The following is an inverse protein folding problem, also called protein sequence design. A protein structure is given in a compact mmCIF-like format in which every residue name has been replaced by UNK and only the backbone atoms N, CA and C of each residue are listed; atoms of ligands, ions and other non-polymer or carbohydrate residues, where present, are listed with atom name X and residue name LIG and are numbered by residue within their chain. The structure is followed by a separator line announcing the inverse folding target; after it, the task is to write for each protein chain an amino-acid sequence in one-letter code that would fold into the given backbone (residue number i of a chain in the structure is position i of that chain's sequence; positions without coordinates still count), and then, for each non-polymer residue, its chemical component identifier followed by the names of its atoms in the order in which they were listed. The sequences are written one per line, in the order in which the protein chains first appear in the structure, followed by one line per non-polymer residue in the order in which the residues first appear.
data_IF_876493906902
#
_entry.id   IF_876493906902
#
_cell.length_a   1.000
_cell.length_b   1.000
_cell.length_c   1.000
_cell.angle_alpha   90.00
_cell.angle_beta   90.00
_cell.angle_gamma   90.00
#
_symmetry.space_group_name_H-M   'P 1'
#
loop_
_entity.id
_entity.type
_entity.pdbx_description
1 polymer ?
#
# COMPACT_ATOMS: atom_id res chain seq x y z
N UNK A 1 -3.46 90.57 -34.62
CA UNK A 1 -4.25 90.61 -33.34
C UNK A 1 -5.64 89.81 -33.89
N UNK A 2 -6.28 89.29 -32.99
CA UNK A 2 -7.51 88.37 -33.13
C UNK A 2 -6.84 86.66 -32.03
N UNK A 3 -7.12 86.71 -30.78
CA UNK A 3 -7.44 85.53 -30.18
C UNK A 3 -8.04 84.43 -29.97
N UNK A 4 -7.88 82.64 -29.94
CA UNK A 4 -8.19 82.02 -29.01
C UNK A 4 -9.20 81.40 -29.81
N UNK A 5 -9.27 80.23 -29.97
CA UNK A 5 -10.06 79.34 -28.51
C UNK A 5 -9.45 77.96 -29.07
N UNK A 6 -8.08 77.62 -28.89
CA UNK A 6 -8.18 76.05 -28.38
C UNK A 6 -9.42 75.08 -27.69
N UNK A 7 -10.27 74.73 -28.57
CA UNK A 7 -11.38 73.73 -27.73
C UNK A 7 -10.14 72.14 -26.77
N UNK A 8 -9.83 72.20 -26.03
CA UNK A 8 -9.70 71.21 -24.83
C UNK A 8 -10.71 70.20 -25.07
N UNK A 9 -10.69 69.15 -26.04
CA UNK A 9 -11.45 67.67 -25.84
C UNK A 9 -11.06 67.56 -24.80
N UNK A 10 -12.45 67.62 -23.13
CA UNK A 10 -12.44 66.74 -22.06
C UNK A 10 -12.35 65.28 -23.03
N UNK A 11 -11.80 64.58 -22.63
CA UNK A 11 -11.75 63.22 -22.33
C UNK A 11 -12.59 62.81 -21.12
N UNK A 12 -13.80 61.84 -21.45
CA UNK A 12 -14.59 61.66 -20.16
C UNK A 12 -13.43 61.35 -19.13
N UNK A 13 -13.47 61.81 -17.76
CA UNK A 13 -13.29 61.46 -16.90
C UNK A 13 -14.34 61.06 -16.24
N UNK A 14 -14.95 59.45 -17.17
CA UNK A 14 -15.72 58.38 -16.29
C UNK A 14 -15.02 57.60 -15.63
N UNK A 15 -15.98 57.51 -14.20
CA UNK A 15 -15.44 56.70 -13.05
C UNK A 15 -14.94 55.25 -13.27
N UNK A 16 -13.94 55.17 -13.32
CA UNK A 16 -13.04 54.25 -13.88
C UNK A 16 -12.15 53.74 -11.95
N UNK A 17 -13.38 53.75 -11.30
CA UNK A 17 -12.72 53.19 -10.25
C UNK A 17 -13.14 51.75 -9.24
N UNK A 18 -13.73 51.07 -9.95
CA UNK A 18 -14.70 49.89 -9.06
C UNK A 18 -14.75 48.79 -9.68
N UNK A 19 -15.01 48.38 -10.93
CA UNK A 19 -15.90 47.99 -12.06
C UNK A 19 -14.92 47.21 -12.63
N UNK A 20 -13.65 47.86 -13.02
CA UNK A 20 -12.53 47.44 -13.69
C UNK A 20 -11.38 46.58 -13.40
N UNK A 21 -11.61 46.27 -11.76
CA UNK A 21 -10.34 45.45 -10.67
C UNK A 21 -11.06 43.81 -10.95
N UNK A 22 -12.88 43.93 -10.78
CA UNK A 22 -13.90 42.47 -10.83
C UNK A 22 -12.93 41.49 -12.08
N UNK A 23 -12.82 41.81 -13.17
CA UNK A 23 -13.02 41.20 -14.49
C UNK A 23 -11.49 40.31 -14.31
N UNK A 24 -10.49 41.10 -14.26
CA UNK A 24 -9.00 40.04 -13.78
C UNK A 24 -9.19 39.21 -12.57
N UNK A 25 -9.64 39.81 -11.44
CA UNK A 25 -9.99 38.90 -10.21
C UNK A 25 -10.93 37.80 -10.20
N UNK A 26 -12.15 37.96 -11.14
CA UNK A 26 -13.13 36.56 -11.71
C UNK A 26 -12.29 35.79 -12.26
N UNK A 27 -11.55 36.19 -13.36
CA UNK A 27 -10.81 35.31 -14.15
C UNK A 27 -9.57 34.30 -13.65
N UNK A 28 -8.71 35.29 -12.19
CA UNK A 28 -8.34 34.52 -11.52
C UNK A 28 -8.51 33.51 -10.55
N UNK A 29 -9.54 33.92 -10.01
CA UNK A 29 -10.57 33.10 -9.35
C UNK A 29 -10.93 31.70 -9.77
N UNK A 30 -11.59 31.73 -11.36
CA UNK A 30 -12.03 30.74 -12.57
C UNK A 30 -10.61 29.84 -12.11
N UNK A 31 -9.13 30.03 -12.42
CA UNK A 31 -8.10 29.76 -12.61
C UNK A 31 -7.69 29.18 -11.34
N UNK A 32 -7.77 29.70 -9.97
CA UNK A 32 -7.75 28.68 -8.73
C UNK A 32 -8.92 27.47 -8.81
N UNK A 33 -9.96 28.20 -9.12
CA UNK A 33 -11.10 27.04 -8.89
C UNK A 33 -10.79 25.90 -10.00
N UNK A 34 -10.44 26.05 -11.17
CA UNK A 34 -9.86 25.19 -12.31
C UNK A 34 -9.05 24.49 -11.75
N UNK A 35 -7.77 24.69 -11.40
CA UNK A 35 -6.48 23.95 -10.62
C UNK A 35 -6.89 23.05 -9.59
N UNK A 36 -8.26 23.81 -8.23
CA UNK A 36 -8.74 22.86 -7.36
C UNK A 36 -9.40 21.66 -7.94
N UNK A 37 -10.27 21.76 -9.07
CA UNK A 37 -10.80 20.63 -9.46
C UNK A 37 -9.82 19.71 -10.38
N UNK A 38 -8.87 19.97 -10.85
CA UNK A 38 -8.30 19.23 -11.72
C UNK A 38 -7.79 18.36 -10.78
N UNK A 39 -6.88 18.86 -9.70
CA UNK A 39 -6.10 18.20 -8.30
C UNK A 39 -7.04 17.37 -8.01
N UNK A 40 -8.38 17.58 -7.54
CA UNK A 40 -9.58 16.76 -6.39
C UNK A 40 -9.97 15.83 -7.65
N UNK A 41 -9.66 15.71 -9.17
CA UNK A 41 -10.07 14.70 -10.28
C UNK A 41 -9.04 13.91 -10.01
N UNK A 42 -7.37 13.60 -10.13
CA UNK A 42 -6.22 13.20 -10.02
C UNK A 42 -6.48 12.07 -8.74
N UNK A 43 -6.31 13.35 -7.48
CA UNK A 43 -6.48 12.44 -6.62
C UNK A 43 -7.49 11.53 -6.65
N UNK A 44 -9.06 11.88 -6.60
CA UNK A 44 -10.04 11.14 -6.42
C UNK A 44 -9.92 9.37 -7.38
N UNK A 45 -9.04 9.61 -8.69
CA UNK A 45 -8.52 8.47 -8.94
C UNK A 45 -7.64 7.25 -8.41
N UNK A 46 -6.60 8.34 -8.03
CA UNK A 46 -5.64 7.58 -6.62
C UNK A 46 -6.32 6.89 -5.66
N UNK A 47 -7.27 7.69 -5.26
CA UNK A 47 -7.96 7.24 -3.76
C UNK A 47 -8.82 6.44 -4.40
N UNK A 48 -9.31 6.06 -5.37
CA UNK A 48 -9.87 4.71 -6.29
C UNK A 48 -9.25 3.40 -5.65
N UNK A 49 -7.52 3.49 -6.74
CA UNK A 49 -6.85 3.02 -6.60
C UNK A 49 -6.52 2.16 -5.08
N UNK A 50 -6.31 3.11 -4.85
CA UNK A 50 -5.85 2.68 -3.09
C UNK A 50 -6.80 1.70 -2.63
N UNK A 51 -8.48 2.41 -2.90
CA UNK A 51 -9.36 2.09 -1.94
C UNK A 51 -9.59 0.23 -2.67
N UNK A 52 -9.54 -0.11 -4.34
CA UNK A 52 -9.08 -1.49 -4.66
C UNK A 52 -8.07 -1.67 -4.07
N UNK A 53 -6.56 -1.45 -3.98
CA UNK A 53 -5.35 -1.75 -3.57
C UNK A 53 -6.03 -2.73 -2.03
N UNK A 54 -6.11 -1.73 -1.52
CA UNK A 54 -6.99 -2.09 0.23
C UNK A 54 -8.18 -3.39 0.32
N UNK A 55 -8.75 -3.29 -1.11
CA UNK A 55 -9.91 -4.50 -0.76
C UNK A 55 -9.37 -5.59 -0.92
N UNK A 56 -8.13 -5.65 -2.25
CA UNK A 56 -7.28 -6.46 -2.47
C UNK A 56 -6.50 -7.26 -1.66
N UNK A 57 -6.32 -6.39 -0.74
CA UNK A 57 -4.85 -7.53 0.12
C UNK A 57 -6.45 -7.64 1.61
N UNK A 58 -6.90 -7.34 1.59
CA UNK A 58 -8.51 -7.94 2.87
C UNK A 58 -8.49 -9.13 2.30
N UNK A 59 -8.80 -9.32 0.73
CA UNK A 59 -9.15 -10.38 0.31
C UNK A 59 -7.95 -11.50 0.45
N UNK A 60 -6.59 -11.14 -0.09
CA UNK A 60 -5.67 -12.06 0.12
C UNK A 60 -5.02 -12.28 1.86
N UNK A 61 -5.44 -11.95 2.61
CA UNK A 61 -5.31 -11.84 3.86
C UNK A 61 -6.28 -12.93 4.18
N UNK A 62 -7.54 -13.07 3.96
CA UNK A 62 -8.77 -13.57 4.17
C UNK A 62 -8.44 -14.98 3.72
N UNK A 63 -7.96 -15.27 2.76
CA UNK A 63 -7.24 -16.33 1.75
C UNK A 63 -6.19 -16.82 2.27
N UNK A 64 -5.31 -16.02 3.07
CA UNK A 64 -4.24 -16.50 3.54
C UNK A 64 -4.62 -17.31 4.98
N UNK A 65 -5.59 -16.73 5.71
CA UNK A 65 -6.09 -17.15 7.28
C UNK A 65 -7.39 -17.85 6.68
N UNK A 66 -7.02 -18.68 5.38
CA UNK A 66 -8.10 -19.57 5.57
C UNK A 66 -7.62 -21.20 5.88
N UNK A 67 -8.97 -21.57 6.93
CA UNK A 67 -8.63 -22.83 7.89
C UNK A 67 -7.91 -24.19 7.13
N UNK A 68 -8.25 -24.06 6.08
CA UNK A 68 -7.71 -25.28 4.99
C UNK A 68 -6.19 -24.89 4.20
N UNK A 69 -6.02 -23.40 4.51
CA UNK A 69 -4.89 -23.05 3.77
C UNK A 69 -4.36 -23.14 4.84
N UNK A 70 -4.11 -22.81 6.03
CA UNK A 70 -3.51 -22.92 7.15
C UNK A 70 -2.78 -24.60 7.23
N UNK A 71 -4.58 -24.99 7.08
CA UNK A 71 -3.82 -26.97 7.54
C UNK A 71 -3.27 -27.05 6.66
N UNK A 72 -2.80 -26.79 5.08
CA UNK A 72 -2.13 -27.09 3.83
C UNK A 72 -0.79 -26.14 4.01
N UNK A 73 -0.47 -25.32 4.50
CA UNK A 73 0.58 -24.72 4.48
C UNK A 73 1.61 -24.78 5.38
N UNK A 74 1.10 -25.75 6.67
CA UNK A 74 2.23 -26.02 7.70
C UNK A 74 2.64 -27.81 8.18
N UNK A 75 2.18 -28.37 7.01
CA UNK A 75 2.63 -29.47 6.20
C UNK A 75 3.31 -29.44 4.80
N UNK A 76 3.47 -27.99 4.33
CA UNK A 76 4.22 -27.97 3.16
C UNK A 76 5.53 -27.81 3.36
N UNK A 77 6.68 -28.53 2.32
CA UNK A 77 8.29 -27.98 2.14
C UNK A 77 8.70 -26.43 2.13
N UNK A 78 7.63 -26.30 1.42
CA UNK A 78 8.10 -24.36 1.32
C UNK A 78 6.85 -23.79 1.09
N UNK A 79 6.38 -23.59 2.85
CA UNK A 79 5.22 -22.55 3.11
C UNK A 79 5.47 -20.94 2.28
N UNK A 80 6.55 -20.64 2.63
CA UNK A 80 6.51 -19.11 2.18
C UNK A 80 5.73 -18.98 0.44
N UNK A 81 6.39 -20.14 -0.25
CA UNK A 81 5.85 -20.06 -1.37
C UNK A 81 4.09 -20.37 -1.33
N UNK A 82 3.95 -21.44 -0.96
CA UNK A 82 2.19 -21.25 -0.57
C UNK A 82 1.44 -19.80 -0.03
N UNK A 83 2.39 -19.09 0.85
CA UNK A 83 1.95 -17.64 0.83
C UNK A 83 1.62 -17.01 -0.24
N UNK A 84 3.15 -16.61 -0.93
CA UNK A 84 3.05 -16.10 -2.33
C UNK A 84 1.94 -16.70 -3.09
N UNK A 85 1.63 -17.71 -3.37
CA UNK A 85 0.62 -18.26 -4.80
C UNK A 85 -0.75 -17.82 -3.98
N UNK A 86 -1.02 -18.02 -2.90
CA UNK A 86 -2.18 -17.61 -2.39
C UNK A 86 -2.57 -16.09 -2.47
N UNK A 87 -1.21 -15.44 -1.94
CA UNK A 87 -1.95 -13.77 -1.98
C UNK A 87 -1.67 -13.56 -2.97
N UNK A 88 -1.10 -14.09 -4.26
CA UNK A 88 -0.61 -13.21 -5.75
C UNK A 88 -2.26 -14.06 -6.50
N UNK A 89 -2.58 -14.80 -6.44
CA UNK A 89 -4.14 -15.58 -6.75
C UNK A 89 -4.92 -14.39 -6.26
N UNK A 90 -5.43 -14.47 -4.97
CA UNK A 90 -6.31 -13.43 -4.45
C UNK A 90 -6.33 -11.92 -4.46
N UNK A 91 -4.71 -11.43 -5.21
CA UNK A 91 -4.78 -9.75 -5.27
C UNK A 91 -5.28 -9.66 -7.11
N UNK A 92 -5.45 -10.80 -7.66
CA UNK A 92 -5.34 -10.66 -9.35
C UNK A 92 -6.63 -11.09 -9.38
N UNK A 93 -7.61 -11.63 -8.84
CA UNK A 93 -8.96 -12.35 -8.61
C UNK A 93 -9.69 -11.17 -8.43
N UNK A 94 -9.08 -10.15 -6.94
CA UNK A 94 -9.59 -8.97 -6.73
C UNK A 94 -9.84 -8.35 -8.03
N UNK A 95 -8.97 -7.99 -8.92
CA UNK A 95 -8.64 -7.27 -9.83
C UNK A 95 -8.03 -6.06 -9.62
N UNK A 96 -7.02 -6.69 -8.67
CA UNK A 96 -5.99 -5.88 -8.36
C UNK A 96 -4.64 -6.31 -9.87
N UNK A 97 -3.91 -5.58 -10.40
CA UNK A 97 -2.41 -5.77 -11.60
C UNK A 97 -1.49 -5.61 -11.10
N UNK A 98 -1.30 -4.64 -10.02
CA UNK A 98 0.01 -3.61 -9.66
C UNK A 98 1.17 -4.64 -9.47
N UNK A 99 2.21 -4.66 -8.97
CA UNK A 99 2.98 -5.15 -8.41
C UNK A 99 3.04 -5.89 -7.13
N UNK A 100 3.17 -7.14 -6.61
CA UNK A 100 3.41 -7.63 -5.16
C UNK A 100 4.35 -7.87 -4.34
N UNK A 101 4.65 -7.19 -3.23
CA UNK A 101 5.82 -7.73 -2.73
C UNK A 101 5.49 -8.68 -1.44
N UNK A 102 5.84 -9.39 -1.02
CA UNK A 102 5.63 -10.22 0.45
C UNK A 102 6.91 -10.62 0.76
N UNK A 103 6.80 -10.10 2.41
CA UNK A 103 7.55 -10.27 3.10
C UNK A 103 7.48 -11.61 3.76
N UNK A 104 7.96 -12.52 4.08
CA UNK A 104 7.60 -14.00 4.86
C UNK A 104 8.96 -13.75 5.63
N UNK A 105 8.53 -13.72 6.91
CA UNK A 105 9.37 -14.31 7.95
C UNK A 105 8.72 -15.25 8.83
N UNK A 106 9.92 -16.29 9.11
CA UNK A 106 8.93 -17.24 10.64
C UNK A 106 10.50 -17.05 11.33
N UNK A 107 9.71 -17.22 12.77
CA UNK A 107 10.59 -17.15 13.82
C UNK A 107 11.29 -19.00 14.62
N UNK A 108 11.83 -18.47 15.15
CA UNK A 108 13.35 -19.71 15.46
C UNK A 108 12.54 -20.51 16.21
N UNK A 109 12.89 -21.51 16.19
CA UNK A 109 12.69 -22.62 17.21
C UNK A 109 12.64 -22.14 18.27
N UNK A 110 13.82 -21.54 19.08
CA UNK A 110 14.50 -21.92 20.06
C UNK A 110 13.40 -20.44 20.64
N UNK A 111 12.61 -19.49 20.12
CA UNK A 111 11.75 -18.43 20.56
C UNK A 111 10.07 -18.66 20.52
N UNK A 112 10.50 -20.44 20.19
CA UNK A 112 8.68 -20.36 20.28
C UNK A 112 8.62 -22.10 20.55
N UNK A 113 7.27 -22.00 21.63
CA UNK A 113 7.14 -23.51 22.21
C UNK A 113 7.32 -24.46 20.90
N UNK A 114 8.02 -25.57 21.03
CA UNK A 114 7.70 -26.89 20.23
C UNK A 114 6.70 -27.42 19.81
N UNK A 115 5.27 -27.22 20.31
CA UNK A 115 4.11 -27.33 19.83
C UNK A 115 3.81 -26.00 18.76
N UNK A 116 4.24 -24.81 18.51
CA UNK A 116 3.70 -23.92 17.58
C UNK A 116 5.25 -23.80 16.38
N UNK A 117 4.74 -22.95 15.99
CA UNK A 117 5.21 -21.84 14.59
C UNK A 117 5.06 -20.79 14.62
N UNK A 118 5.82 -19.94 14.25
CA UNK A 118 5.19 -18.31 14.02
C UNK A 118 5.42 -17.98 12.71
N UNK A 119 5.03 -17.63 12.01
CA UNK A 119 5.00 -16.68 10.73
C UNK A 119 4.36 -15.13 10.54
N UNK A 120 5.14 -14.46 10.30
CA UNK A 120 5.02 -12.94 9.88
C UNK A 120 4.81 -12.65 8.67
N UNK A 121 3.58 -12.68 7.98
CA UNK A 121 3.68 -12.09 6.24
C UNK A 121 3.56 -10.62 6.21
N UNK A 122 4.06 -9.89 5.63
CA UNK A 122 4.04 -8.35 4.94
C UNK A 122 3.58 -8.91 3.39
N UNK A 123 2.68 -8.25 2.97
CA UNK A 123 1.94 -7.86 1.89
C UNK A 123 1.83 -6.28 1.55
N UNK A 124 2.33 -5.95 0.53
CA UNK A 124 2.49 -4.82 -0.24
C UNK A 124 1.80 -5.06 -1.99
N UNK A 125 0.82 -4.25 -2.30
CA UNK A 125 0.44 -3.90 -3.56
C UNK A 125 0.67 -2.92 -4.04
N UNK A 126 1.57 -2.22 -5.23
CA UNK A 126 1.67 -1.64 -5.66
C UNK A 126 1.49 -0.85 -7.30
N UNK A 127 0.96 0.51 -7.83
CA UNK A 127 0.66 0.68 -9.09
C UNK A 127 0.91 1.87 -9.19
N UNK A 128 1.14 2.59 -10.57
CA UNK A 128 0.81 3.69 -10.93
C UNK A 128 -0.41 3.87 -11.53
N UNK A 129 -1.18 4.86 -10.69
CA UNK A 129 -2.35 5.66 -11.29
C UNK A 129 -2.14 6.51 -12.07
N UNK A 130 -3.13 6.25 -12.91
CA UNK A 130 -2.99 7.52 -14.21
C UNK A 130 -3.74 8.45 -13.34
N UNK A 131 -3.02 9.93 -14.29
CA UNK A 131 -3.66 11.07 -14.13
C UNK A 131 -3.97 11.78 -15.39
N UNK A 132 -4.96 12.37 -15.27
CA UNK A 132 -6.13 12.90 -16.29
C UNK A 132 -5.13 14.51 -16.33
N UNK A 133 -5.39 15.52 -15.70
CA UNK A 133 -5.06 16.57 -15.75
C UNK A 133 -3.53 16.98 -15.77
N UNK A 134 -2.76 16.33 -14.49
CA UNK A 134 -1.48 16.53 -14.34
C UNK A 134 -0.33 15.64 -15.49
N UNK A 135 -1.18 15.14 -16.42
CA UNK A 135 0.12 14.85 -17.35
C UNK A 135 0.00 15.70 -18.59
N UNK A 136 -0.82 16.72 -18.36
CA UNK A 136 -0.57 17.75 -19.30
C UNK A 136 0.74 18.70 -18.62
N UNK A 137 1.14 18.59 -17.39
CA UNK A 137 2.34 19.04 -16.99
C UNK A 137 3.74 17.47 -17.10
N UNK A 138 3.45 16.41 -17.97
CA UNK A 138 4.17 15.50 -17.69
C UNK A 138 4.56 14.37 -16.39
N UNK A 139 3.16 14.49 -15.69
CA UNK A 139 3.12 13.80 -14.67
C UNK A 139 2.37 12.59 -14.80
N UNK A 140 2.70 11.16 -15.92
CA UNK A 140 1.84 10.01 -16.26
C UNK A 140 0.90 9.43 -15.44
N UNK A 141 1.72 9.41 -14.26
CA UNK A 141 0.84 8.62 -13.12
C UNK A 141 1.41 9.17 -11.22
N UNK A 142 0.46 8.96 -10.64
CA UNK A 142 0.54 8.80 -9.01
C UNK A 142 0.98 7.47 -8.35
N UNK A 143 2.21 7.31 -7.96
CA UNK A 143 2.74 5.96 -7.23
C UNK A 143 1.33 6.07 -6.08
N UNK A 144 0.77 4.56 -6.22
CA UNK A 144 -0.38 4.48 -5.12
C UNK A 144 0.56 3.22 -4.41
N UNK A 145 0.54 2.87 -3.57
CA UNK A 145 0.60 1.66 -2.46
C UNK A 145 -0.14 1.47 -0.97
N UNK A 146 -0.55 0.10 -1.19
CA UNK A 146 -1.51 -0.15 0.05
C UNK A 146 -0.43 -1.45 0.44
N UNK A 147 -0.46 -1.63 2.23
CA UNK A 147 0.15 -3.02 2.96
C UNK A 147 -0.51 -3.03 3.31
N UNK A 148 -0.30 -4.86 4.27
CA UNK A 148 -1.12 -5.61 5.04
C UNK A 148 -0.42 -6.36 5.62
N UNK A 149 -0.10 -6.85 7.34
CA UNK A 149 0.69 -7.64 8.06
C UNK A 149 -0.17 -8.20 8.30
N UNK A 150 -0.06 -9.97 8.64
CA UNK A 150 -0.33 -10.72 9.32
C UNK A 150 0.36 -11.58 9.49
N UNK A 151 -0.19 -12.40 10.91
CA UNK A 151 0.44 -13.51 11.68
C UNK A 151 -0.42 -14.65 11.86
N UNK A 152 0.18 -15.97 11.34
CA UNK A 152 0.16 -17.05 11.58
C UNK A 152 0.68 -18.04 12.60
N UNK A 153 -0.30 -18.30 13.48
CA UNK A 153 0.25 -19.23 14.43
C UNK A 153 0.04 -20.96 14.61
N UNK A 154 0.63 -21.65 13.08
CA UNK A 154 0.19 -23.03 13.13
C UNK A 154 0.64 -23.97 14.65
N UNK A 155 -0.09 -24.69 14.79
CA UNK A 155 0.20 -26.00 15.84
C UNK A 155 0.19 -26.93 15.46
N UNK A 156 0.46 -27.69 16.79
CA UNK A 156 0.48 -29.45 16.58
C UNK A 156 0.17 -29.66 17.78
N UNK A 157 -0.22 -30.99 18.29
CA UNK A 157 -0.51 -31.71 19.20
C UNK A 157 0.59 -31.70 20.03
N UNK A 158 1.96 -31.97 19.71
CA UNK A 158 3.25 -31.78 20.37
C UNK A 158 4.35 -31.52 19.82
N UNK A 159 4.36 -31.36 18.61
CA UNK A 159 5.81 -30.85 18.06
C UNK A 159 5.09 -30.59 16.45
N UNK A 160 5.67 -29.19 15.67
CA UNK A 160 4.99 -29.10 14.53
C UNK A 160 6.50 -29.22 13.82
N UNK A 161 6.21 -29.73 12.53
CA UNK A 161 6.78 -29.50 11.63
C UNK A 161 7.55 -28.72 11.23
N UNK A 162 9.28 -28.39 10.84
CA UNK A 162 9.96 -27.65 10.11
C UNK A 162 10.96 -27.88 9.07
N UNK A 163 10.80 -26.87 8.28
CA UNK A 163 11.68 -27.48 6.96
C UNK A 163 13.22 -26.98 7.53
N UNK A 164 14.38 -27.95 6.98
CA UNK A 164 15.49 -27.74 7.68
C UNK A 164 16.25 -26.40 7.58
N UNK A 165 16.02 -25.63 6.54
CA UNK A 165 16.37 -24.20 6.49
C UNK A 165 14.79 -23.04 6.69
N UNK A 166 14.80 -22.32 7.68
CA UNK A 166 13.51 -21.24 7.46
C UNK A 166 14.34 -20.27 6.41
N UNK A 167 12.82 -20.19 5.80
CA UNK A 167 12.55 -19.55 4.90
C UNK A 167 12.25 -17.87 5.56
N UNK A 168 13.08 -17.01 5.03
CA UNK A 168 13.40 -15.34 5.83
C UNK A 168 13.49 -14.48 4.56
N UNK A 169 12.84 -14.16 4.17
CA UNK A 169 12.89 -13.00 3.00
C UNK A 169 11.74 -12.44 2.15
N UNK A 170 11.84 -11.48 1.21
CA UNK A 170 11.07 -10.97 0.38
C UNK A 170 10.78 -12.02 -0.73
N UNK A 171 9.74 -11.62 -1.70
CA UNK A 171 9.22 -12.18 -2.76
C UNK A 171 8.84 -11.14 -3.56
N UNK A 172 8.93 -10.56 -4.79
CA UNK A 172 8.69 -9.60 -5.89
C UNK A 172 7.97 -10.91 -7.07
N UNK A 173 6.56 -10.03 -7.23
CA UNK A 173 6.12 -10.32 -8.49
C UNK A 173 5.63 -9.07 -9.36
N UNK A 174 6.07 -9.10 -10.32
CA UNK A 174 6.00 -7.69 -11.49
C UNK A 174 4.26 -8.02 -11.70
N UNK A 175 3.82 -6.83 -11.97
CA UNK A 175 2.35 -6.49 -12.33
C UNK A 175 1.88 -7.41 -13.67
N UNK A 176 0.71 -7.64 -13.17
CA UNK A 176 -0.21 -9.06 -13.77
C UNK A 176 0.24 -10.30 -13.69
N UNK A 177 1.72 -10.33 -13.10
CA UNK A 177 1.84 -11.82 -13.37
C UNK A 177 1.38 -12.21 -12.15
N UNK A 178 2.19 -13.99 -12.00
CA UNK A 178 1.72 -14.80 -10.85
C UNK A 178 2.55 -15.46 -10.44
N UNK A 179 2.73 -15.90 -9.14
CA UNK A 179 3.41 -16.48 -7.91
C UNK A 179 4.28 -17.30 -8.83
N UNK A 180 4.52 -18.18 -9.78
CA UNK A 180 5.61 -18.59 -10.31
C UNK A 180 7.07 -18.13 -10.87
N UNK A 181 6.47 -16.17 -11.32
CA UNK A 181 7.42 -15.36 -11.55
C UNK A 181 7.99 -14.76 -10.34
N UNK A 182 7.81 -15.14 -9.06
CA UNK A 182 8.80 -14.53 -8.18
C UNK A 182 10.08 -14.24 -8.14
N UNK A 183 10.71 -13.43 -7.72
CA UNK A 183 11.76 -13.29 -7.80
C UNK A 183 12.31 -13.07 -5.80
N UNK A 184 12.99 -14.02 -5.51
CA UNK A 184 13.02 -14.07 -4.18
C UNK A 184 14.76 -13.64 -3.05
N UNK A 185 14.59 -12.39 -2.35
CA UNK A 185 15.90 -11.95 -1.71
C UNK A 185 15.83 -12.66 -0.44
N UNK A 186 16.70 -13.39 0.27
CA UNK A 186 16.66 -13.70 1.28
C UNK A 186 16.91 -12.56 2.11
N UNK A 187 16.61 -12.08 3.43
CA UNK A 187 17.12 -11.05 4.60
C UNK A 187 16.78 -12.14 6.02
N UNK A 188 18.57 -11.70 6.32
CA UNK A 188 19.05 -12.18 7.64
C UNK A 188 18.83 -11.73 8.73
N UNK A 189 18.46 -10.54 8.44
CA UNK A 189 17.74 -9.62 10.15
C UNK A 189 16.72 -9.09 9.53
N UNK A 190 15.67 -9.20 11.04
CA UNK A 190 14.59 -8.46 11.32
C UNK A 190 14.29 -6.84 10.92
N UNK A 191 15.45 -6.49 11.07
CA UNK A 191 15.74 -5.06 10.62
C UNK A 191 16.02 -4.65 9.49
N UNK A 192 15.98 -5.89 8.41
CA UNK A 192 15.40 -5.62 7.07
C UNK A 192 14.53 -5.60 6.62
N UNK A 193 13.53 -6.03 7.54
CA UNK A 193 12.35 -6.18 7.23
C UNK A 193 11.47 -4.60 7.29
N UNK A 194 10.61 -4.47 6.48
CA UNK A 194 10.00 -3.50 6.82
C UNK A 194 9.13 -3.58 8.31
N UNK A 195 9.14 -1.88 8.54
CA UNK A 195 9.31 -1.99 10.43
C UNK A 195 7.86 -2.50 11.08
N UNK A 196 7.14 -2.54 10.18
CA UNK A 196 5.50 -3.02 10.67
C UNK A 196 5.70 -5.00 10.72
N UNK A 197 6.28 -4.96 9.98
CA UNK A 197 6.45 -6.62 9.83
C UNK A 197 7.23 -7.10 10.84
N UNK A 198 8.58 -5.56 11.50
CA UNK A 198 9.25 -6.29 12.82
C UNK A 198 8.28 -6.11 13.71
N UNK A 199 7.36 -4.69 13.84
CA UNK A 199 6.69 -4.73 15.00
C UNK A 199 5.66 -5.89 15.19
N UNK A 200 5.19 -6.57 14.44
CA UNK A 200 4.22 -7.81 14.34
C UNK A 200 4.87 -8.80 14.88
N UNK A 201 6.22 -9.14 14.46
CA UNK A 201 6.94 -10.12 14.93
C UNK A 201 7.28 -10.15 16.49
N UNK A 202 7.33 -9.18 16.96
CA UNK A 202 7.78 -8.94 18.27
C UNK A 202 6.45 -8.72 18.86
N UNK A 203 5.65 -7.98 18.50
CA UNK A 203 4.26 -8.65 19.40
C UNK A 203 4.02 -9.70 19.42
N UNK A 204 3.73 -10.90 18.46
CA UNK A 204 3.43 -11.95 18.50
C UNK A 204 4.44 -13.14 19.61
N UNK A 205 5.58 -12.34 19.62
CA UNK A 205 6.89 -13.77 20.50
C UNK A 205 6.15 -13.08 21.97
N UNK A 206 6.10 -11.64 22.52
CA UNK A 206 5.97 -11.25 23.50
C UNK A 206 4.54 -12.17 23.80
N UNK A 207 3.44 -12.27 23.03
CA UNK A 207 2.18 -12.65 23.53
C UNK A 207 2.44 -14.46 23.57
N UNK A 208 3.70 -15.10 23.30
CA UNK A 208 3.78 -16.52 23.41
C UNK A 208 4.39 -16.67 24.99
N UNK A 209 5.39 -15.53 25.21
CA UNK A 209 6.42 -15.92 25.57
C UNK A 209 5.32 -15.86 27.44
N UNK A 210 4.38 -14.73 27.42
CA UNK A 210 2.85 -14.55 28.33
C UNK A 210 2.20 -16.52 28.57
N UNK A 211 1.75 -16.55 27.40
CA UNK A 211 1.09 -17.91 27.48
C UNK A 211 1.78 -18.76 28.37
N UNK A 212 3.20 -18.94 27.66
CA UNK A 212 3.79 -20.07 28.30
C UNK A 212 3.96 -20.09 29.83
N UNK A 213 4.34 -18.79 30.79
CA UNK A 213 4.41 -17.92 31.55
C UNK A 213 3.04 -17.86 32.77
N UNK A 214 1.77 -18.14 32.13
CA UNK A 214 0.64 -18.45 32.30
C UNK A 214 0.33 -19.96 32.27
N UNK A 215 0.42 -20.79 31.71
CA UNK A 215 0.43 -22.46 31.10
C UNK A 215 1.27 -22.91 32.69
N UNK A 216 2.13 -22.66 32.83
CA UNK A 216 3.38 -23.62 33.58
C UNK A 216 3.11 -23.34 35.12
N UNK A 217 1.83 -22.35 35.81
CA UNK A 217 1.20 -22.41 37.11
C UNK A 217 0.15 -23.14 37.43
N UNK A 218 0.08 -24.20 36.53
CA UNK A 218 -1.12 -25.42 36.15
C UNK A 218 -0.69 -26.73 37.29
#
# INVERSE_FOLDING_TARGET
MGRGVLRRVGWPQGSAGEFGSMAPLAVAAAFVLFAILAFSVDQGIAYATKARQENALDAARAACMDASFALEAKNDDDPAMRFVDRAVRAVRDAGCSGSVAMWFYEAPEEDVPEAERVWVVGLQVSEDSPTVFARGFGVEGIPVASHRVMAAVPYAESRVWRPEQRTCGRFDVAAGLGATSAAFTELRSLDEFPAEVGEQVRAVLSAQEGKERRGGRS
#
